data_IF_023515167920
#
_entry.id   IF_023515167920
#
_cell.length_a   1.000
_cell.length_b   1.000
_cell.length_c   1.000
_cell.angle_alpha   90.00
_cell.angle_beta   90.00
_cell.angle_gamma   90.00
#
_symmetry.space_group_name_H-M   'P 1'
#
loop_
_entity.id
_entity.type
_entity.pdbx_description
1 polymer ?
#
# COMPACT_ATOMS: atom_id res chain seq x y z
N UNK A 1 -8.39 -13.69 44.56
CA UNK A 1 -8.36 -12.18 44.41
C UNK A 1 -7.65 -11.59 43.06
N UNK A 2 -8.11 -10.99 42.16
CA UNK A 2 -7.39 -10.54 41.07
C UNK A 2 -6.51 -9.57 41.19
N UNK A 3 -5.23 -9.46 40.98
CA UNK A 3 -4.27 -7.92 41.79
C UNK A 3 -5.27 -6.85 40.62
N UNK A 4 -5.24 -6.14 41.27
CA UNK A 4 -5.94 -4.68 41.20
C UNK A 4 -5.34 -3.91 40.34
N UNK A 5 -6.36 -3.84 39.04
CA UNK A 5 -6.30 -2.29 38.50
C UNK A 5 -5.31 -1.50 37.31
N UNK A 6 -4.02 -1.85 37.15
CA UNK A 6 -3.00 -1.69 36.98
C UNK A 6 -2.43 -2.14 35.35
N UNK A 7 -2.63 -1.32 34.19
CA UNK A 7 -2.12 -2.19 33.15
C UNK A 7 -1.03 -2.47 33.28
N UNK A 8 -0.77 -3.82 33.41
CA UNK A 8 0.95 -4.21 33.91
C UNK A 8 1.84 -3.94 32.35
N UNK A 9 1.29 -3.70 31.15
CA UNK A 9 2.40 -3.59 29.92
C UNK A 9 1.60 -2.62 29.00
N UNK A 10 2.59 -1.81 28.63
CA UNK A 10 2.46 -0.74 27.51
C UNK A 10 3.02 -1.38 26.64
N UNK A 11 1.98 -1.31 25.50
CA UNK A 11 3.00 -2.13 24.07
C UNK A 11 3.53 -0.99 23.49
N UNK A 12 4.75 -0.94 23.19
CA UNK A 12 5.70 0.14 22.46
C UNK A 12 5.97 -0.08 21.05
N UNK A 13 6.25 0.69 19.92
CA UNK A 13 6.50 0.37 19.04
C UNK A 13 8.33 -0.18 19.12
N UNK A 14 8.68 -1.58 18.30
CA UNK A 14 10.63 -2.19 18.66
C UNK A 14 11.08 -1.06 18.51
N UNK A 15 11.28 -0.48 17.89
CA UNK A 15 12.24 0.70 16.76
C UNK A 15 11.21 1.15 15.41
N UNK A 16 11.66 2.02 14.75
CA UNK A 16 12.06 3.23 15.33
C UNK A 16 11.40 4.26 14.72
N UNK A 17 11.11 5.37 15.38
CA UNK A 17 10.31 6.38 15.15
C UNK A 17 10.97 7.52 13.97
N UNK A 18 11.89 6.84 12.77
CA UNK A 18 12.73 7.59 12.03
C UNK A 18 12.90 6.73 11.11
N UNK A 19 11.72 6.11 10.57
CA UNK A 19 11.26 5.58 9.48
C UNK A 19 10.41 6.62 8.43
N UNK A 20 11.34 7.93 8.03
CA UNK A 20 10.80 9.06 7.81
C UNK A 20 9.36 8.79 6.75
N UNK A 21 8.61 9.02 7.26
CA UNK A 21 7.18 8.58 6.21
C UNK A 21 7.47 8.50 4.73
N UNK A 22 7.68 7.16 4.64
CA UNK A 22 7.80 6.96 3.34
C UNK A 22 7.09 7.53 2.55
N UNK A 23 7.33 8.63 1.82
CA UNK A 23 5.77 9.76 0.73
C UNK A 23 5.74 8.64 -0.63
N UNK A 24 4.69 7.90 -0.14
CA UNK A 24 4.42 6.75 -1.19
C UNK A 24 3.95 8.26 -2.27
N UNK A 25 3.25 8.81 -2.17
CA UNK A 25 2.97 9.78 -3.33
C UNK A 25 3.38 11.27 -3.26
N UNK A 26 3.09 11.72 -4.74
CA UNK A 26 3.98 13.20 -4.84
C UNK A 26 5.61 13.37 -5.15
N UNK A 27 6.08 11.79 -4.75
CA UNK A 27 7.61 12.30 -4.77
C UNK A 27 7.83 12.81 -6.36
N UNK A 28 7.17 12.08 -7.20
CA UNK A 28 7.76 12.17 -8.45
C UNK A 28 6.94 13.47 -9.28
N UNK A 29 6.38 14.46 -8.27
CA UNK A 29 5.82 15.82 -9.14
C UNK A 29 6.54 16.31 -9.53
N UNK A 30 6.25 16.77 -11.01
CA UNK A 30 6.53 17.73 -12.33
C UNK A 30 8.45 16.95 -12.64
N UNK A 31 8.51 15.30 -12.20
CA UNK A 31 9.76 14.88 -13.04
C UNK A 31 9.05 14.63 -14.26
N UNK A 32 8.02 13.88 -14.43
CA UNK A 32 6.83 13.71 -15.28
C UNK A 32 6.04 14.25 -16.04
N UNK A 33 5.84 14.06 -17.07
CA UNK A 33 4.20 14.64 -17.70
C UNK A 33 3.46 13.70 -17.88
N UNK A 34 2.26 13.76 -17.40
CA UNK A 34 1.05 12.87 -17.08
C UNK A 34 0.11 13.07 -18.31
N UNK A 35 -0.07 12.48 -19.56
CA UNK A 35 -0.73 12.37 -20.23
C UNK A 35 -2.44 12.41 -19.94
N UNK A 36 -3.19 13.23 -20.53
CA UNK A 36 -4.71 12.90 -19.80
C UNK A 36 -5.24 11.32 -20.05
N UNK A 37 -4.82 10.97 -20.84
CA UNK A 37 -5.52 9.71 -21.07
C UNK A 37 -4.58 8.24 -20.65
N UNK A 38 -3.70 8.66 -19.36
CA UNK A 38 -2.83 7.54 -18.78
C UNK A 38 -3.70 6.91 -18.24
N UNK A 39 -4.79 6.71 -17.83
CA UNK A 39 -5.76 5.71 -17.12
C UNK A 39 -6.01 4.79 -18.20
N UNK A 40 -6.19 4.92 -19.51
CA UNK A 40 -6.29 4.05 -21.00
C UNK A 40 -5.13 3.41 -21.52
N UNK A 41 -4.20 4.05 -21.65
CA UNK A 41 -2.74 3.88 -22.27
C UNK A 41 -2.46 2.14 -22.46
N UNK A 42 -3.10 1.66 -21.99
CA UNK A 42 -2.28 -0.25 -21.46
C UNK A 42 -2.97 -1.15 -21.21
N UNK A 43 -4.57 -0.67 -21.33
CA UNK A 43 -5.68 -1.50 -20.94
C UNK A 43 -5.79 -2.68 -21.55
N UNK A 44 -5.31 -3.02 -22.75
CA UNK A 44 -5.11 -3.65 -23.98
C UNK A 44 -4.26 -4.91 -23.11
N UNK A 45 -3.11 -4.46 -23.31
CA UNK A 45 -1.94 -4.99 -22.22
C UNK A 45 -2.44 -5.80 -20.97
N UNK A 46 -2.99 -5.02 -20.30
CA UNK A 46 -3.26 -5.50 -18.77
C UNK A 46 -4.61 -6.43 -18.69
N UNK A 47 -5.25 -5.91 -20.00
CA UNK A 47 -6.46 -6.98 -20.49
C UNK A 47 -5.81 -8.45 -20.54
N UNK A 48 -4.81 -8.74 -21.51
CA UNK A 48 -4.57 -9.89 -21.91
C UNK A 48 -3.93 -10.74 -20.56
N UNK A 49 -3.18 -9.66 -20.00
CA UNK A 49 -2.29 -10.29 -18.39
C UNK A 49 -3.04 -10.92 -17.76
N UNK A 50 -4.47 -10.18 -17.86
CA UNK A 50 -5.09 -10.66 -16.29
C UNK A 50 -6.52 -11.22 -16.29
N UNK A 51 -6.99 -11.30 -18.14
CA UNK A 51 -8.18 -11.76 -18.49
C UNK A 51 -8.57 -13.73 -18.53
N UNK A 52 -7.16 -14.49 -17.58
CA UNK A 52 -6.90 -15.68 -17.74
C UNK A 52 -7.47 -16.03 -16.95
N UNK A 53 -8.76 -15.27 -16.02
CA UNK A 53 -9.71 -15.63 -15.08
C UNK A 53 -10.82 -17.23 -15.41
N UNK A 54 -10.04 -18.49 -16.11
CA UNK A 54 -9.92 -19.80 -15.75
C UNK A 54 -9.58 -20.48 -14.76
N UNK A 55 -8.71 -19.53 -13.83
CA UNK A 55 -8.31 -20.20 -12.78
C UNK A 55 -8.62 -19.96 -11.06
N UNK A 56 -9.79 -19.89 -11.26
CA UNK A 56 -10.70 -19.87 -10.04
C UNK A 56 -11.96 -20.74 -10.06
N UNK A 57 -10.94 -22.16 -10.34
CA UNK A 57 -12.37 -23.56 -9.99
C UNK A 57 -12.18 -23.08 -8.17
N UNK A 58 -13.30 -23.19 -7.41
CA UNK A 58 -13.68 -23.88 -6.38
C UNK A 58 -13.82 -25.45 -6.46
#
# INVERSE_FOLDING_TARGET
MANAGEPMAKVVPLEEADASKKQRIGFIRGMISVPDDFDTIITDEIEEMFSDGKQFSE
#
